data_IF_922349886900
#
_entry.id   IF_922349886900
#
_cell.length_a   1.000
_cell.length_b   1.000
_cell.length_c   1.000
_cell.angle_alpha   90.00
_cell.angle_beta   90.00
_cell.angle_gamma   90.00
#
_symmetry.space_group_name_H-M   'P 1'
#
loop_
_entity.id
_entity.type
_entity.pdbx_description
1 polymer ?
#
# COMPACT_ATOMS: atom_id res chain seq x y z
N UNK A 1 7.73 72.34 65.39
CA UNK A 1 6.91 71.71 65.07
C UNK A 1 5.60 71.55 63.99
N UNK A 2 5.89 71.51 63.01
CA UNK A 2 4.54 71.37 62.22
C UNK A 2 3.83 70.25 61.21
N UNK A 3 2.95 69.83 61.96
CA UNK A 3 2.14 68.60 61.40
C UNK A 3 1.56 69.09 59.46
N UNK A 4 2.13 68.58 59.11
CA UNK A 4 2.05 68.06 57.45
C UNK A 4 0.56 67.44 57.39
N UNK A 5 -0.78 67.53 56.97
CA UNK A 5 -1.16 67.19 56.34
C UNK A 5 -1.54 66.40 54.95
N UNK A 6 -1.86 65.32 55.02
CA UNK A 6 -1.85 64.94 53.91
C UNK A 6 -3.12 64.37 53.43
N UNK A 7 -3.88 64.76 52.56
CA UNK A 7 -4.94 65.34 52.24
C UNK A 7 -4.99 64.36 50.73
N UNK A 8 -5.61 63.25 51.03
CA UNK A 8 -5.86 62.22 49.46
C UNK A 8 -7.17 62.76 49.24
N UNK A 9 -7.10 62.68 47.67
CA UNK A 9 -8.41 63.53 46.81
C UNK A 9 -9.52 62.02 47.03
N UNK A 10 -10.61 62.85 47.01
CA UNK A 10 -11.79 62.18 47.23
C UNK A 10 -12.11 61.84 45.75
N UNK A 11 -12.20 61.07 45.19
CA UNK A 11 -13.04 61.14 43.86
C UNK A 11 -14.64 61.62 44.12
N UNK A 12 -14.66 62.62 43.24
CA UNK A 12 -16.15 63.14 43.00
C UNK A 12 -17.19 62.03 42.85
N UNK A 13 -18.16 61.90 43.34
CA UNK A 13 -19.52 60.80 42.73
C UNK A 13 -19.76 61.00 41.24
N UNK A 14 -19.58 61.51 40.84
CA UNK A 14 -20.18 61.61 39.35
C UNK A 14 -18.47 60.97 38.45
N UNK A 15 -17.44 60.88 38.97
CA UNK A 15 -16.53 60.20 38.50
C UNK A 15 -16.36 58.29 38.54
N UNK A 16 -16.44 58.65 39.89
CA UNK A 16 -17.29 56.93 40.70
C UNK A 16 -18.19 56.42 39.67
N UNK A 17 -19.58 57.05 39.65
CA UNK A 17 -20.45 56.50 38.71
C UNK A 17 -19.68 55.98 37.12
N UNK A 18 -19.26 57.02 36.73
CA UNK A 18 -18.56 56.66 35.00
C UNK A 18 -17.50 55.49 35.19
N UNK A 19 -16.50 55.33 35.88
CA UNK A 19 -15.59 54.04 35.95
C UNK A 19 -16.53 53.24 36.76
N UNK A 20 -17.56 52.68 37.32
CA UNK A 20 -18.71 51.58 37.80
C UNK A 20 -19.16 51.28 35.97
N UNK A 21 -19.58 52.64 35.13
CA UNK A 21 -20.17 52.22 33.98
C UNK A 21 -19.34 51.81 33.16
N UNK A 22 -18.01 51.73 32.82
CA UNK A 22 -17.34 51.30 32.07
C UNK A 22 -16.76 50.01 32.63
N UNK A 23 -16.63 49.68 33.81
CA UNK A 23 -16.39 48.44 34.19
C UNK A 23 -17.39 47.30 34.27
N UNK A 24 -18.66 47.94 34.47
CA UNK A 24 -19.81 47.15 33.85
C UNK A 24 -19.65 46.96 32.23
N UNK A 25 -19.88 47.97 31.56
CA UNK A 25 -19.68 47.54 30.30
C UNK A 25 -18.40 46.73 29.95
N UNK A 26 -17.28 46.51 30.34
CA UNK A 26 -16.45 45.37 30.39
C UNK A 26 -17.22 44.32 30.54
N UNK A 27 -18.06 44.13 31.68
CA UNK A 27 -18.20 42.68 32.32
C UNK A 27 -19.63 42.88 30.90
N UNK A 28 -20.08 42.99 30.13
CA UNK A 28 -21.09 42.77 29.48
C UNK A 28 -20.86 42.65 27.95
N UNK A 29 -19.41 42.59 27.69
CA UNK A 29 -18.42 42.45 26.44
C UNK A 29 -19.35 41.03 26.39
N UNK A 30 -19.89 40.48 25.31
CA UNK A 30 -20.57 39.11 24.81
C UNK A 30 -19.28 38.48 24.94
N UNK A 31 -18.97 37.29 25.59
CA UNK A 31 -17.91 36.25 25.37
C UNK A 31 -18.31 35.89 23.72
N UNK A 32 -17.54 37.15 22.72
CA UNK A 32 -17.64 36.29 21.62
C UNK A 32 -16.71 34.68 21.90
N UNK A 33 -17.26 33.45 21.78
CA UNK A 33 -16.92 32.18 22.18
C UNK A 33 -15.76 32.45 20.76
N UNK A 34 -14.73 32.55 21.21
CA UNK A 34 -13.88 31.82 19.54
C UNK A 34 -14.33 30.27 19.86
N UNK A 35 -15.12 30.13 19.12
CA UNK A 35 -15.17 28.86 18.43
C UNK A 35 -14.11 28.22 18.34
N UNK A 36 -13.37 27.54 19.30
CA UNK A 36 -12.18 26.72 19.18
C UNK A 36 -12.63 26.20 17.61
N UNK A 37 -11.38 25.76 16.25
CA UNK A 37 -12.34 25.43 15.16
C UNK A 37 -12.37 24.08 16.12
N UNK A 38 -13.59 23.79 15.14
CA UNK A 38 -13.93 22.32 15.83
C UNK A 38 -13.07 21.25 14.97
N UNK A 39 -12.31 20.53 15.60
CA UNK A 39 -11.27 19.74 14.89
C UNK A 39 -12.11 18.64 14.63
N UNK A 40 -12.30 18.68 12.95
CA UNK A 40 -13.01 17.34 12.32
C UNK A 40 -12.08 16.18 12.57
N UNK A 41 -12.97 15.18 12.68
CA UNK A 41 -12.67 13.64 13.31
C UNK A 41 -11.42 13.58 12.22
N UNK A 42 -10.48 12.58 12.71
CA UNK A 42 -9.51 12.25 11.52
C UNK A 42 -10.42 10.66 11.16
N UNK A 43 -10.29 10.62 9.47
CA UNK A 43 -11.03 9.47 9.27
C UNK A 43 -10.06 9.07 8.32
N UNK A 44 -10.07 7.43 8.68
CA UNK A 44 -9.36 5.79 8.39
C UNK A 44 -10.29 5.52 7.42
N UNK A 45 -9.49 5.16 6.45
CA UNK A 45 -9.74 3.95 5.27
C UNK A 45 -9.41 2.73 5.26
N UNK A 46 -9.86 1.77 5.48
CA UNK A 46 -9.53 0.12 5.85
C UNK A 46 -9.86 -0.25 4.35
N UNK A 47 -9.17 -1.53 3.68
CA UNK A 47 -9.41 -1.77 2.61
C UNK A 47 -8.58 -3.18 3.15
N UNK A 48 -10.15 -4.35 2.62
CA UNK A 48 -9.65 -5.46 2.62
C UNK A 48 -9.10 -5.64 1.82
N UNK A 49 -8.68 -7.56 1.72
CA UNK A 49 -8.19 -8.28 0.97
C UNK A 49 -8.79 -8.16 0.23
N UNK A 50 -8.83 -9.40 -1.21
CA UNK A 50 -10.10 -9.64 -1.91
C UNK A 50 -9.69 -9.91 -3.65
N UNK A 51 -8.11 -9.82 -3.68
CA UNK A 51 -7.44 -9.57 -5.17
C UNK A 51 -7.97 -8.92 -6.31
N UNK A 52 -8.82 -9.98 -7.13
CA UNK A 52 -8.92 -8.58 -8.74
C UNK A 52 -10.25 -8.01 -7.90
N UNK A 53 -11.09 -8.75 -7.16
CA UNK A 53 -11.99 -7.88 -6.44
C UNK A 53 -11.68 -6.02 -5.71
N UNK A 54 -10.25 -6.01 -5.37
CA UNK A 54 -9.75 -5.39 -5.13
C UNK A 54 -10.21 -3.83 -5.57
N UNK A 55 -10.44 -3.95 -7.27
CA UNK A 55 -10.78 -3.32 -8.00
C UNK A 55 -11.97 -2.21 -7.64
N UNK A 56 -12.84 -2.71 -6.94
CA UNK A 56 -14.21 -2.16 -5.99
C UNK A 56 -13.74 -1.11 -4.98
N UNK A 57 -12.72 -1.51 -4.62
CA UNK A 57 -12.04 0.18 -3.54
C UNK A 57 -11.38 1.29 -4.24
N UNK A 58 -11.31 1.23 -5.80
CA UNK A 58 -10.74 2.28 -6.50
C UNK A 58 -12.52 2.82 -6.90
N UNK A 59 -13.27 2.65 -6.90
CA UNK A 59 -14.62 2.73 -7.20
C UNK A 59 -14.96 3.42 -5.82
N UNK A 60 -15.29 2.81 -5.00
CA UNK A 60 -15.05 3.43 -3.68
C UNK A 60 -14.39 4.73 -3.18
N UNK A 61 -13.17 4.69 -3.65
CA UNK A 61 -12.02 6.37 -3.61
C UNK A 61 -12.69 7.03 -4.35
N UNK A 62 -13.15 7.22 -5.86
CA UNK A 62 -13.91 7.62 -6.57
C UNK A 62 -15.37 8.32 -6.13
N UNK A 63 -16.27 7.80 -5.33
CA UNK A 63 -17.22 8.49 -4.61
C UNK A 63 -16.86 8.81 -3.49
N UNK A 64 -16.02 8.75 -2.52
CA UNK A 64 -15.33 10.01 -1.31
C UNK A 64 -15.19 10.64 -1.99
N UNK A 65 -14.24 11.14 -3.49
CA UNK A 65 -13.63 12.00 -3.84
C UNK A 65 -14.98 13.28 -3.94
N UNK A 66 -15.62 12.19 -5.01
CA UNK A 66 -17.31 13.48 -5.55
C UNK A 66 -17.90 13.82 -4.30
N UNK A 67 -17.92 13.13 -3.25
CA UNK A 67 -18.38 13.78 -1.79
C UNK A 67 -17.54 14.50 -1.31
N UNK A 68 -16.82 14.80 -1.63
CA UNK A 68 -15.30 15.50 -0.42
C UNK A 68 -15.26 15.50 0.86
N UNK A 69 -14.96 13.92 0.87
CA UNK A 69 -14.94 12.97 2.24
C UNK A 69 -13.03 13.29 2.15
N UNK A 70 -12.78 13.70 2.93
CA UNK A 70 -11.25 13.48 2.88
C UNK A 70 -10.53 12.53 3.89
N UNK A 71 -9.59 12.12 3.39
CA UNK A 71 -9.04 10.70 4.47
C UNK A 71 -7.54 11.28 4.91
N UNK A 72 -7.80 10.79 5.95
CA UNK A 72 -6.12 11.39 7.03
C UNK A 72 -5.17 10.38 7.24
N UNK A 73 -5.67 8.93 6.67
CA UNK A 73 -4.90 7.65 7.11
C UNK A 73 -5.50 6.54 6.64
N UNK A 74 -4.70 5.35 5.53
CA UNK A 74 -5.19 4.66 4.49
C UNK A 74 -4.80 2.95 5.14
N UNK A 75 -4.87 1.93 5.64
CA UNK A 75 -4.78 0.73 5.54
C UNK A 75 -5.34 -0.25 5.02
N UNK A 76 -4.50 -1.25 4.52
CA UNK A 76 -4.72 -2.08 3.67
C UNK A 76 -3.74 -3.40 3.71
N UNK A 77 -4.78 -4.32 3.02
CA UNK A 77 -4.55 -5.70 3.12
C UNK A 77 -4.66 -6.08 1.78
N UNK A 78 -3.42 -7.12 1.06
CA UNK A 78 -3.59 -7.78 -0.35
C UNK A 78 -3.72 -6.53 -1.16
N UNK A 79 -4.97 -6.84 -1.92
CA UNK A 79 -4.95 -6.07 -3.30
C UNK A 79 -5.68 -4.56 -2.65
N UNK A 80 -6.57 -4.43 -0.85
CA UNK A 80 -6.41 -3.55 -0.38
C UNK A 80 -5.42 -2.69 0.11
N UNK A 81 -3.79 -3.40 0.02
CA UNK A 81 -2.87 -2.58 0.11
C UNK A 81 -2.40 -1.87 -0.60
N UNK A 82 -2.45 -2.30 -1.75
CA UNK A 82 -2.11 -2.11 -3.70
C UNK A 82 -2.85 -0.93 -3.97
N UNK A 83 -4.05 -0.80 -3.39
CA UNK A 83 -5.33 0.57 -3.67
C UNK A 83 -4.60 1.41 -2.40
N UNK A 84 -4.14 0.95 -1.58
CA UNK A 84 -5.01 1.78 -0.47
C UNK A 84 -2.86 2.65 -0.59
N UNK A 85 -1.78 2.34 -1.03
CA UNK A 85 -0.93 2.68 -0.99
C UNK A 85 -0.75 3.72 -2.64
N UNK A 86 -1.27 3.36 -3.51
CA UNK A 86 -1.48 3.66 -4.60
C UNK A 86 -1.79 5.40 -4.45
N UNK A 87 -2.89 5.55 -3.78
CA UNK A 87 -3.77 6.49 -3.25
C UNK A 87 -2.83 7.29 -2.00
N UNK A 88 -2.92 6.26 -1.22
CA UNK A 88 -1.88 7.43 -0.09
C UNK A 88 -0.54 8.05 -0.69
N UNK A 89 0.18 7.26 -1.40
CA UNK A 89 1.27 8.25 -2.73
C UNK A 89 0.92 9.45 -3.26
N UNK A 90 -0.47 9.85 -3.32
CA UNK A 90 -1.11 11.05 -3.83
C UNK A 90 -1.26 10.46 -5.24
N UNK A 91 -1.81 9.87 -5.93
CA UNK A 91 -2.07 9.08 -7.37
C UNK A 91 -3.69 9.66 -7.43
N UNK A 92 -4.41 10.58 -8.15
CA UNK A 92 -4.78 10.23 -8.85
C UNK A 92 -6.09 9.42 -8.51
N UNK A 93 -7.43 9.29 -8.43
CA UNK A 93 -8.25 7.69 -8.44
C UNK A 93 -8.33 7.61 -10.27
N UNK A 94 -8.46 8.26 -11.07
CA UNK A 94 -8.73 8.41 -12.41
C UNK A 94 -7.37 7.63 -12.98
N UNK A 95 -6.06 8.16 -12.31
CA UNK A 95 -4.74 7.44 -12.83
C UNK A 95 -5.10 6.19 -12.20
N UNK A 96 -5.30 5.57 -10.63
CA UNK A 96 -5.22 4.51 -10.47
C UNK A 96 -6.10 3.63 -11.67
N UNK A 97 -7.57 3.94 -11.72
CA UNK A 97 -8.55 3.14 -12.35
C UNK A 97 -7.67 2.85 -14.00
N UNK A 98 -6.88 4.22 -14.51
CA UNK A 98 -6.46 4.09 -16.40
C UNK A 98 -5.23 2.90 -15.73
N UNK A 99 -4.42 2.68 -14.79
CA UNK A 99 -3.10 1.85 -14.92
C UNK A 99 -4.25 0.71 -14.71
N UNK A 100 -5.17 0.52 -13.93
CA UNK A 100 -5.57 -0.52 -13.59
C UNK A 100 -6.14 -1.92 -14.65
N UNK A 101 -6.60 -0.77 -15.74
CA UNK A 101 -7.41 -1.49 -16.83
C UNK A 101 -6.30 -1.41 -17.92
N UNK A 102 -4.89 -0.78 -17.54
CA UNK A 102 -3.75 -1.02 -18.76
C UNK A 102 -2.94 -2.09 -18.59
N UNK A 103 -3.13 -2.39 -17.42
CA UNK A 103 -2.27 -3.65 -16.15
C UNK A 103 -2.25 -5.23 -17.12
N UNK A 104 -1.20 -5.73 -17.61
CA UNK A 104 -1.06 -7.09 -18.24
C UNK A 104 -1.03 -7.48 -16.88
N UNK A 105 -2.34 -8.06 -15.74
CA UNK A 105 -2.70 -8.93 -14.75
C UNK A 105 -1.66 -10.22 -15.14
N UNK A 106 -2.29 -10.87 -16.43
CA UNK A 106 -1.77 -12.10 -16.50
C UNK A 106 0.47 -12.67 -16.32
N UNK A 107 0.39 -10.98 -16.68
CA UNK A 107 1.81 -11.25 -16.47
C UNK A 107 2.44 -11.41 -15.27
N UNK A 108 1.48 -10.84 -14.24
CA UNK A 108 1.60 -10.20 -12.52
C UNK A 108 1.88 -12.22 -12.03
N UNK A 109 1.21 -12.65 -12.72
CA UNK A 109 1.08 -14.55 -12.24
C UNK A 109 2.21 -15.06 -12.79
N UNK A 110 3.36 -14.63 -13.85
CA UNK A 110 4.23 -15.35 -14.15
C UNK A 110 5.61 -14.82 -13.92
N UNK A 111 6.83 -15.65 -13.88
CA UNK A 111 8.15 -15.09 -13.89
C UNK A 111 8.81 -15.18 -15.09
N UNK A 112 8.27 -15.37 -16.36
CA UNK A 112 8.77 -15.43 -17.68
C UNK A 112 9.44 -13.94 -17.82
N UNK A 113 10.53 -13.69 -18.22
CA UNK A 113 11.05 -12.16 -18.55
C UNK A 113 10.50 -11.84 -20.06
N UNK A 114 10.09 -12.85 -20.61
CA UNK A 114 9.83 -12.56 -22.22
C UNK A 114 11.01 -13.33 -22.52
N UNK A 115 10.41 -13.56 -24.09
CA UNK A 115 11.45 -14.31 -24.62
C UNK A 115 12.51 -13.36 -25.67
N UNK A 116 12.34 -11.91 -25.21
CA UNK A 116 13.55 -11.23 -25.75
C UNK A 116 14.49 -11.07 -24.97
N UNK A 117 14.73 -11.18 -23.72
CA UNK A 117 15.11 -10.92 -22.49
C UNK A 117 16.40 -12.05 -22.20
N UNK A 118 15.84 -13.57 -22.71
CA UNK A 118 16.57 -14.40 -22.77
C UNK A 118 17.51 -14.72 -23.45
N UNK A 119 18.41 -15.44 -23.29
CA UNK A 119 20.08 -16.22 -24.15
C UNK A 119 19.62 -17.31 -24.64
N UNK A 120 20.08 -17.53 -25.86
CA UNK A 120 19.97 -18.05 -26.94
C UNK A 120 19.54 -19.30 -26.79
N UNK A 121 20.44 -19.81 -25.31
CA UNK A 121 20.53 -21.19 -24.73
C UNK A 121 19.41 -21.45 -24.33
N UNK A 122 18.83 -20.43 -23.12
CA UNK A 122 17.92 -21.01 -22.57
C UNK A 122 16.34 -20.93 -23.54
N UNK A 123 16.22 -20.04 -24.14
CA UNK A 123 15.05 -19.96 -25.71
C UNK A 123 14.95 -21.48 -26.40
N UNK A 124 16.51 -21.82 -26.82
CA UNK A 124 16.02 -23.68 -26.52
C UNK A 124 15.61 -24.72 -25.80
N UNK A 125 16.35 -24.68 -24.46
CA UNK A 125 15.67 -25.33 -23.29
C UNK A 125 14.08 -25.30 -22.94
N UNK A 126 13.48 -23.66 -22.68
CA UNK A 126 12.22 -23.67 -23.13
C UNK A 126 11.44 -24.77 -24.19
N UNK A 127 12.08 -24.86 -25.51
CA UNK A 127 11.83 -25.66 -26.66
C UNK A 127 11.50 -27.07 -26.18
N UNK A 128 12.11 -27.71 -25.32
CA UNK A 128 12.96 -28.62 -25.24
C UNK A 128 11.54 -29.61 -24.09
N UNK A 129 11.32 -28.60 -23.10
CA UNK A 129 11.52 -28.81 -21.54
C UNK A 129 9.96 -28.05 -21.65
N UNK A 130 8.87 -28.11 -22.09
CA UNK A 130 7.36 -27.42 -21.73
C UNK A 130 6.91 -27.24 -20.59
N UNK A 131 7.17 -28.30 -19.59
CA UNK A 131 6.29 -28.56 -18.68
C UNK A 131 7.58 -29.19 -17.79
N UNK A 132 8.65 -28.25 -17.51
CA UNK A 132 9.55 -28.57 -16.12
C UNK A 132 9.23 -27.55 -15.04
N UNK A 133 8.18 -28.29 -14.23
CA UNK A 133 8.28 -27.19 -12.89
C UNK A 133 9.32 -26.60 -12.29
N UNK A 134 9.82 -25.36 -11.78
CA UNK A 134 10.72 -25.29 -11.28
C UNK A 134 11.10 -25.81 -9.75
N UNK A 135 11.57 -26.89 -10.59
CA UNK A 135 12.26 -28.68 -9.70
C UNK A 135 13.61 -27.70 -9.36
N UNK A 136 14.19 -28.03 -7.95
CA UNK A 136 15.81 -27.67 -7.89
C UNK A 136 16.27 -28.77 -7.29
N UNK A 137 17.02 -29.10 -7.63
CA UNK A 137 18.61 -30.09 -7.23
C UNK A 137 19.12 -29.46 -6.28
N UNK A 138 19.55 -29.60 -4.44
CA UNK A 138 20.55 -28.94 -3.91
C UNK A 138 21.06 -30.25 -3.36
N UNK A 139 22.48 -30.40 -2.51
CA UNK A 139 23.16 -31.18 -2.25
C UNK A 139 22.33 -32.23 -0.98
N UNK A 140 21.38 -31.41 -0.46
CA UNK A 140 20.56 -32.05 0.76
C UNK A 140 18.63 -32.24 -0.28
N UNK A 141 19.00 -32.47 -1.23
CA UNK A 141 17.74 -33.13 -1.77
C UNK A 141 17.10 -31.89 -3.08
N UNK A 142 15.32 -32.63 -3.43
CA UNK A 142 14.99 -31.89 -4.10
C UNK A 142 14.38 -30.29 -3.63
N UNK A 143 14.49 -29.22 -4.21
CA UNK A 143 13.60 -28.38 -3.60
C UNK A 143 12.45 -27.92 -5.19
N UNK A 144 10.89 -27.60 -4.17
CA UNK A 144 10.02 -26.95 -4.79
C UNK A 144 10.49 -25.66 -4.14
N UNK A 145 9.68 -24.71 -5.57
CA UNK A 145 10.15 -23.46 -5.16
C UNK A 145 9.12 -22.90 -3.80
N UNK A 146 9.17 -21.78 -3.31
CA UNK A 146 8.56 -21.59 -2.47
C UNK A 146 7.10 -20.68 -2.55
N UNK A 147 6.75 -20.92 -3.96
CA UNK A 147 5.38 -20.79 -4.58
C UNK A 147 5.35 -21.18 -6.33
N UNK A 148 3.83 -21.07 -6.81
CA UNK A 148 4.38 -21.47 -8.24
C UNK A 148 5.10 -20.17 -9.12
N UNK A 149 4.97 -19.05 -8.65
CA UNK A 149 5.76 -17.74 -8.98
C UNK A 149 6.42 -17.80 -7.96
N UNK A 150 8.09 -16.71 -7.94
CA UNK A 150 8.53 -16.11 -7.34
C UNK A 150 7.79 -14.36 -6.79
N UNK A 151 6.83 -14.10 -8.05
CA UNK A 151 6.38 -12.59 -8.34
C UNK A 151 7.54 -11.44 -8.59
N UNK A 152 8.21 -12.31 -9.41
CA UNK A 152 9.38 -11.19 -10.44
C UNK A 152 8.71 -10.04 -10.98
N UNK A 153 7.69 -10.72 -11.41
CA UNK A 153 7.10 -9.45 -12.56
C UNK A 153 5.88 -8.88 -12.13
N UNK A 154 5.55 -9.08 -10.86
CA UNK A 154 4.42 -8.69 -9.70
C UNK A 154 5.13 -7.30 -8.91
N UNK A 155 6.70 -7.82 -9.01
CA UNK A 155 7.21 -7.01 -8.51
C UNK A 155 8.35 -5.29 -9.26
N UNK A 156 8.10 -5.88 -10.45
CA UNK A 156 8.28 -4.94 -11.57
C UNK A 156 7.08 -3.72 -11.23
N UNK A 157 6.04 -4.04 -11.74
CA UNK A 157 4.34 -3.52 -11.81
C UNK A 157 4.39 -2.87 -10.29
N UNK A 158 4.32 -3.53 -9.56
CA UNK A 158 4.58 -2.76 -8.23
C UNK A 158 5.49 -1.35 -7.94
N UNK A 159 6.92 -1.62 -7.89
CA UNK A 159 8.07 -0.73 -8.60
C UNK A 159 7.61 0.67 -9.23
N UNK A 160 7.21 0.04 -10.63
CA UNK A 160 6.68 1.25 -11.77
C UNK A 160 4.93 1.64 -10.81
N UNK A 161 4.47 1.63 -10.12
CA UNK A 161 2.74 1.87 -10.11
C UNK A 161 3.45 3.03 -8.11
N UNK A 162 4.25 2.42 -7.47
CA UNK A 162 5.00 3.42 -6.64
C UNK A 162 6.16 4.50 -6.66
N UNK A 163 6.99 4.31 -7.83
CA UNK A 163 7.62 5.29 -7.90
C UNK A 163 7.68 6.28 -7.62
N UNK A 164 6.28 7.49 -7.59
CA UNK A 164 6.37 8.53 -7.01
C UNK A 164 7.16 8.58 -5.27
N UNK A 165 6.78 7.47 -5.24
CA UNK A 165 7.18 7.37 -3.20
C UNK A 165 8.65 6.50 -3.23
N UNK A 166 9.12 6.35 -4.06
CA UNK A 166 10.41 5.52 -3.87
C UNK A 166 11.09 6.55 -2.92
N UNK A 167 11.27 7.29 -2.61
CA UNK A 167 12.26 7.90 -1.85
C UNK A 167 11.54 8.02 -0.71
N UNK A 168 10.33 7.96 0.26
CA UNK A 168 9.49 7.88 1.05
C UNK A 168 10.27 7.07 1.90
N UNK A 169 10.78 6.42 2.99
CA UNK A 169 11.19 5.58 3.80
C UNK A 169 10.27 5.38 4.86
N UNK A 170 9.54 6.45 5.85
CA UNK A 170 8.26 6.35 6.58
C UNK A 170 7.43 6.77 5.94
N UNK A 171 6.46 6.17 5.98
CA UNK A 171 5.02 5.23 5.02
C UNK A 171 4.17 7.00 5.91
N UNK A 172 4.39 7.37 7.43
CA UNK A 172 4.22 8.54 7.63
C UNK A 172 4.27 10.18 6.82
N UNK A 173 5.39 9.90 6.27
CA UNK A 173 5.43 10.84 5.77
C UNK A 173 5.13 10.66 4.02
N UNK A 174 4.54 10.07 3.82
CA UNK A 174 3.60 9.91 2.45
C UNK A 174 2.50 11.11 2.56
N UNK A 175 1.75 11.49 1.51
CA UNK A 175 0.59 12.26 1.10
C UNK A 175 -0.44 12.15 2.45
N UNK A 176 -0.78 11.15 2.12
CA UNK A 176 -2.20 9.92 2.75
C UNK A 176 -1.16 9.45 4.09
N UNK A 177 -0.63 8.87 5.45
CA UNK A 177 -0.14 8.27 6.34
C UNK A 177 -0.28 6.85 5.98
N UNK A 178 0.21 5.72 5.56
CA UNK A 178 -0.23 4.35 5.11
C UNK A 178 0.51 3.29 6.31
N UNK A 179 -0.19 2.05 6.11
CA UNK A 179 0.38 0.85 6.85
C UNK A 179 -0.67 -0.38 5.41
N UNK A 180 0.60 -1.47 5.35
CA UNK A 180 0.31 -2.31 4.60
C UNK A 180 0.38 -3.48 5.77
N UNK A 181 -0.52 -4.41 5.88
CA UNK A 181 -0.58 -5.70 6.74
C UNK A 181 -0.02 -6.90 5.92
N UNK A 182 0.46 -7.93 6.46
CA UNK A 182 1.38 -8.87 5.93
C UNK A 182 1.60 -10.07 7.24
N UNK A 183 1.83 -11.45 6.99
CA UNK A 183 1.38 -12.19 8.11
C UNK A 183 3.09 -12.92 7.62
N UNK A 184 3.44 -12.91 9.06
CA UNK A 184 4.31 -13.95 9.45
C UNK A 184 4.10 -15.10 9.36
N UNK A 185 4.89 -15.82 8.48
CA UNK A 185 4.54 -16.97 8.29
C UNK A 185 5.08 -18.63 9.24
N UNK A 186 6.24 -17.76 10.16
CA UNK A 186 6.63 -18.69 11.06
C UNK A 186 5.53 -18.69 12.33
N UNK A 187 5.12 -17.72 12.65
CA UNK A 187 4.03 -17.48 13.85
C UNK A 187 2.62 -16.98 13.78
N UNK A 188 2.33 -16.67 12.08
CA UNK A 188 1.06 -16.45 12.31
C UNK A 188 0.14 -15.30 12.68
N UNK A 189 1.29 -14.12 12.82
CA UNK A 189 1.15 -13.17 13.60
C UNK A 189 0.83 -11.96 12.15
N UNK A 190 -0.15 -11.38 12.42
CA UNK A 190 -0.10 -9.82 11.79
C UNK A 190 1.50 -9.20 11.69
N UNK A 191 1.92 -8.63 10.86
CA UNK A 191 3.26 -7.88 10.65
C UNK A 191 2.47 -6.67 9.91
N UNK A 192 2.07 -5.25 11.10
CA UNK A 192 1.99 -4.25 10.54
C UNK A 192 3.14 -3.46 9.29
N UNK A 193 3.33 -3.11 8.49
CA UNK A 193 4.47 -2.52 7.25
C UNK A 193 4.15 -0.85 7.31
N UNK A 194 5.33 -0.48 8.09
CA UNK A 194 4.40 1.13 8.00
C UNK A 194 5.74 1.99 7.24
N UNK A 195 7.15 1.28 7.48
CA UNK A 195 8.10 1.90 6.61
C UNK A 195 9.37 1.00 5.33
N UNK A 196 10.00 1.44 4.89
CA UNK A 196 11.09 0.81 3.91
C UNK A 196 10.44 1.06 2.71
N UNK A 197 10.39 0.44 1.27
CA UNK A 197 10.33 -0.12 0.07
C UNK A 197 9.14 0.06 0.09
N UNK A 198 8.36 0.89 -0.39
CA UNK A 198 6.88 1.24 -1.05
C UNK A 198 6.57 -0.53 -1.47
N UNK A 199 6.89 -1.13 -2.49
CA UNK A 199 6.51 -1.99 -3.35
C UNK A 199 6.89 -3.26 -3.04
N UNK A 200 7.61 -3.63 -2.18
CA UNK A 200 8.16 -4.48 -1.24
C UNK A 200 7.27 -5.23 -0.33
N UNK A 201 6.43 -3.46 0.18
CA UNK A 201 5.99 -3.62 1.49
C UNK A 201 4.17 -4.48 0.77
N UNK A 202 4.26 -3.93 0.18
CA UNK A 202 3.07 -4.58 -1.30
C UNK A 202 2.94 -5.42 -1.42
N UNK A 203 4.10 -6.09 -1.59
CA UNK A 203 4.53 -7.45 -2.38
C UNK A 203 4.13 -8.09 -1.09
N UNK A 204 4.83 -7.97 -0.19
CA UNK A 204 4.49 -8.81 1.14
C UNK A 204 3.52 -9.27 1.15
N UNK A 205 2.42 -7.82 1.82
CA UNK A 205 1.19 -7.95 1.78
C UNK A 205 0.01 -8.85 0.68
N UNK A 206 0.73 -8.93 -0.32
CA UNK A 206 -0.06 -9.86 -1.86
C UNK A 206 0.37 -11.06 -1.68
N UNK A 207 1.59 -11.86 -1.20
CA UNK A 207 2.17 -12.99 -1.19
C UNK A 207 1.34 -13.93 -0.98
N UNK A 208 0.43 -14.67 -1.68
CA UNK A 208 -0.64 -15.38 -1.33
C UNK A 208 0.19 -17.01 -1.44
N UNK A 209 -0.53 -17.28 0.12
CA UNK A 209 0.19 -18.81 0.41
C UNK A 209 -0.37 -19.76 -0.75
N UNK A 210 0.86 -20.47 -1.55
CA UNK A 210 0.56 -21.39 -2.55
C UNK A 210 1.12 -20.77 -3.98
N UNK A 211 0.30 -19.50 -4.26
CA UNK A 211 0.48 -18.74 -5.80
C UNK A 211 1.92 -17.91 -5.79
N UNK A 212 2.25 -17.19 -4.66
CA UNK A 212 3.35 -15.90 -4.54
C UNK A 212 4.74 -16.70 -3.59
N UNK A 213 6.33 -17.00 -3.92
CA UNK A 213 6.34 -17.38 -3.01
C UNK A 213 6.51 -15.85 -2.13
N UNK A 214 7.00 -16.36 -0.23
CA UNK A 214 6.66 -15.58 0.50
C UNK A 214 8.09 -14.17 0.60
N UNK A 215 8.20 -13.34 0.88
CA UNK A 215 9.00 -12.34 1.17
C UNK A 215 9.74 -12.00 2.30
N UNK A 216 10.95 -12.53 2.51
CA UNK A 216 11.87 -12.76 3.00
C UNK A 216 12.27 -10.97 3.68
N UNK A 217 11.76 -10.34 4.40
CA UNK A 217 11.63 -8.77 5.36
C UNK A 217 12.33 -8.83 6.70
N UNK A 218 13.28 -7.92 6.75
CA UNK A 218 14.16 -7.89 8.43
C UNK A 218 14.37 -9.51 9.32
N UNK A 219 14.25 -10.22 8.28
CA UNK A 219 14.74 -12.02 8.72
C UNK A 219 13.55 -12.43 9.13
N UNK A 220 12.04 -12.30 8.63
CA UNK A 220 10.95 -12.86 8.78
C UNK A 220 10.53 -12.93 7.32
N UNK A 221 9.94 -14.41 7.55
CA UNK A 221 9.29 -14.72 6.24
C UNK A 221 7.86 -13.85 6.01
N UNK A 222 7.64 -13.32 5.12
CA UNK A 222 5.94 -12.94 5.10
C UNK A 222 5.14 -13.17 3.88
N UNK A 223 3.86 -13.71 4.39
CA UNK A 223 2.74 -13.85 3.15
C UNK A 223 1.69 -13.21 3.37
N UNK A 224 0.63 -13.50 2.82
CA UNK A 224 -0.50 -12.09 2.47
C UNK A 224 -1.49 -12.06 4.06
N UNK A 225 -1.38 -10.68 3.79
CA UNK A 225 -2.39 -9.85 5.20
C UNK A 225 -3.41 -11.13 5.58
N UNK A 226 -4.41 -11.35 4.74
CA UNK A 226 -5.21 -11.55 4.62
C UNK A 226 -5.36 -13.17 5.44
N UNK A 227 -4.03 -13.77 5.78
CA UNK A 227 -4.13 -15.08 6.50
C UNK A 227 -4.10 -14.67 8.08
N UNK A 228 -3.60 -13.22 9.23
CA UNK A 228 -3.87 -12.81 10.02
C UNK A 228 -5.23 -11.73 9.99
N UNK A 229 -4.70 -10.91 9.50
CA UNK A 229 -6.01 -9.65 9.43
C UNK A 229 -6.06 -9.02 7.90
N UNK A 230 -7.19 -9.42 7.59
CA UNK A 230 -7.62 -8.89 6.19
C UNK A 230 -9.09 -8.14 6.06
N UNK A 231 -9.43 -7.49 7.21
CA UNK A 231 -9.27 -5.97 7.22
C UNK A 231 -9.15 -5.39 8.43
N UNK A 232 -7.80 -4.65 8.23
CA UNK A 232 -7.11 -4.21 9.30
C UNK A 232 -8.22 -2.74 10.38
N UNK A 233 -8.94 -2.84 10.69
CA UNK A 233 -9.61 -1.63 11.67
C UNK A 233 -9.36 -1.59 13.06
N UNK A 234 -8.37 -2.47 13.38
CA UNK A 234 -7.57 -2.19 14.85
C UNK A 234 -6.36 -1.37 14.56
N UNK A 235 -5.91 -1.91 13.14
CA UNK A 235 -4.60 -0.87 12.62
C UNK A 235 -4.78 0.48 12.49
N UNK A 236 -5.96 0.97 11.84
CA UNK A 236 -6.33 2.06 11.73
C UNK A 236 -6.65 3.31 12.86
N UNK A 237 -6.87 2.29 14.08
CA UNK A 237 -7.58 2.87 15.46
C UNK A 237 -6.10 2.84 15.89
N UNK A 238 -5.35 2.22 15.88
CA UNK A 238 -3.71 2.12 16.78
C UNK A 238 -2.90 3.65 15.84
N UNK A 239 -3.20 3.95 14.47
CA UNK A 239 -2.89 5.19 13.77
C UNK A 239 -3.07 6.36 14.42
N UNK A 240 -4.45 6.27 15.24
CA UNK A 240 -5.30 7.02 15.39
C UNK A 240 -6.58 8.17 14.85
N UNK A 241 -7.54 6.80 14.03
CA UNK A 241 -8.72 7.13 13.71
C UNK A 241 -9.23 7.35 14.58
N UNK A 242 -10.34 8.53 14.04
CA UNK A 242 -11.53 8.61 14.58
C UNK A 242 -13.06 8.36 14.67
N UNK A 243 -12.66 7.89 13.09
CA UNK A 243 -13.96 7.17 12.18
C UNK A 243 -13.40 6.92 11.40
N UNK A 244 -13.56 5.37 11.24
CA UNK A 244 -13.47 4.62 10.07
C UNK A 244 -14.11 3.82 8.86
N UNK A 245 -13.94 4.23 7.71
CA UNK A 245 -14.63 3.79 6.81
C UNK A 245 -13.96 2.71 6.56
N UNK A 246 -14.31 1.54 6.79
CA UNK A 246 -13.93 -0.42 6.51
C UNK A 246 -14.97 -0.45 5.37
N UNK A 247 -13.97 -1.07 4.03
CA UNK A 247 -14.27 -1.78 2.84
C UNK A 247 -14.16 -2.83 2.56
N UNK A 248 -15.49 -3.76 3.00
CA UNK A 248 -15.10 -4.90 3.08
C UNK A 248 -15.56 -5.77 1.57
N UNK A 249 -14.30 -6.27 1.19
CA UNK A 249 -14.90 -7.49 -0.37
C UNK A 249 -14.55 -8.74 -0.63
N UNK A 250 -14.32 -8.99 1.67
CA UNK A 250 -14.18 -10.74 1.31
C UNK A 250 -15.20 -11.68 0.77
N UNK A 251 -14.24 -12.65 0.44
CA UNK A 251 -15.44 -13.83 -0.52
C UNK A 251 -15.98 -14.71 0.35
N UNK A 252 -17.20 -14.78 -0.22
CA UNK A 252 -17.68 -15.81 0.71
C UNK A 252 -17.16 -17.51 0.58
N UNK A 253 -17.55 -18.03 1.44
CA UNK A 253 -16.65 -19.65 1.60
C UNK A 253 -17.36 -20.32 0.63
N UNK A 254 -16.61 -21.14 -0.37
CA UNK A 254 -16.58 -22.24 -1.32
C UNK A 254 -17.73 -23.15 -0.92
N UNK A 255 -18.45 -23.51 -1.93
CA UNK A 255 -19.31 -24.93 -1.73
C UNK A 255 -18.93 -25.89 -2.13
N UNK A 256 -19.76 -27.08 -1.93
CA UNK A 256 -19.14 -28.13 -1.96
C UNK A 256 -18.54 -28.45 -3.17
N UNK A 257 -19.60 -28.04 -4.30
CA UNK A 257 -19.48 -27.92 -5.55
C UNK A 257 -18.24 -27.32 -6.07
N UNK A 258 -18.01 -26.21 -6.04
CA UNK A 258 -16.59 -25.19 -6.46
C UNK A 258 -15.21 -26.03 -5.70
N UNK A 259 -15.67 -27.25 -4.54
CA UNK A 259 -14.22 -27.30 -3.95
C UNK A 259 -13.71 -29.03 -4.57
N UNK A 260 -13.75 -29.66 -6.06
CA UNK A 260 -13.12 -30.53 -6.28
C UNK A 260 -11.82 -30.06 -6.67
N UNK A 261 -10.97 -29.79 -6.97
CA UNK A 261 -9.59 -29.61 -6.89
C UNK A 261 -8.72 -29.22 -5.87
N UNK A 262 -7.62 -29.62 -5.57
CA UNK A 262 -6.60 -29.64 -4.42
C UNK A 262 -6.08 -28.34 -4.30
N UNK A 263 -5.88 -27.46 -5.48
CA UNK A 263 -5.97 -25.85 -4.88
C UNK A 263 -6.93 -25.10 -4.54
N UNK A 264 -7.94 -25.76 -4.97
CA UNK A 264 -9.55 -25.09 -4.36
C UNK A 264 -9.72 -25.34 -2.48
N UNK A 265 -9.08 -26.67 -2.49
CA UNK A 265 -9.06 -26.65 -0.98
C UNK A 265 -7.70 -25.78 -0.25
N UNK A 266 -6.99 -25.50 -0.68
CA UNK A 266 -6.00 -24.39 -0.04
C UNK A 266 -6.95 -23.15 -0.36
N UNK A 267 -7.40 -22.98 -0.93
CA UNK A 267 -7.90 -21.43 -1.51
C UNK A 267 -8.98 -21.34 -0.14
N UNK A 268 -9.88 -22.53 -0.18
CA UNK A 268 -10.83 -22.21 1.05
C UNK A 268 -10.13 -22.19 2.46
N UNK A 269 -9.36 -23.03 2.76
CA UNK A 269 -8.43 -23.02 4.31
C UNK A 269 -7.96 -21.36 4.50
N UNK A 270 -7.17 -20.98 3.58
CA UNK A 270 -7.07 -19.55 3.21
C UNK A 270 -8.63 -18.24 3.69
N UNK A 271 -9.42 -18.91 2.62
CA UNK A 271 -10.64 -17.62 2.95
C UNK A 271 -11.06 -18.33 4.17
N UNK A 272 -11.23 -19.46 4.79
CA UNK A 272 -11.86 -19.87 6.45
C UNK A 272 -10.61 -19.24 7.46
N UNK A 273 -9.81 -18.73 7.15
CA UNK A 273 -9.30 -17.83 8.04
C UNK A 273 -8.75 -16.42 8.05
N UNK A 274 -9.28 -15.77 6.40
CA UNK A 274 -9.78 -14.59 6.41
C UNK A 274 -10.85 -13.96 6.86
N UNK A 275 -11.63 -14.80 6.60
CA UNK A 275 -13.38 -14.41 6.97
C UNK A 275 -13.48 -14.94 8.67
N UNK A 276 -12.78 -15.43 9.23
CA UNK A 276 -12.99 -15.34 10.90
C UNK A 276 -12.36 -14.29 11.59
N UNK A 277 -10.98 -13.65 10.55
CA UNK A 277 -10.60 -12.72 11.05
C UNK A 277 -10.93 -11.30 10.60
N UNK A 278 -11.98 -11.27 9.49
CA UNK A 278 -12.42 -10.16 8.84
C UNK A 278 -13.92 -9.80 10.02
N UNK A 279 -14.39 -11.18 10.84
CA UNK A 279 -15.57 -10.95 11.50
C UNK A 279 -14.88 -10.39 13.27
N UNK A 280 -13.55 -10.56 13.64
CA UNK A 280 -13.21 -10.09 14.21
C UNK A 280 -12.78 -8.81 14.79
N UNK A 281 -12.35 -8.16 13.15
CA UNK A 281 -12.49 -6.93 13.31
C UNK A 281 -13.87 -6.23 12.48
N UNK A 282 -14.69 -6.35 12.38
CA UNK A 282 -15.74 -5.99 12.08
C UNK A 282 -16.66 -5.74 13.71
N UNK A 283 -16.17 -6.91 14.54
CA UNK A 283 -16.80 -6.64 15.71
C UNK A 283 -16.27 -5.49 16.48
N UNK A 284 -14.91 -5.01 16.17
CA UNK A 284 -14.11 -3.74 16.47
C UNK A 284 -15.05 -2.13 15.86
N UNK A 285 -15.82 -2.54 15.14
CA UNK A 285 -16.17 -1.19 14.54
C UNK A 285 -17.65 -0.46 15.19
N UNK A 286 -17.54 0.62 15.72
CA UNK A 286 -18.50 1.40 16.59
C UNK A 286 -20.09 2.11 15.35
N UNK A 287 -20.79 2.56 16.21
CA UNK A 287 -22.13 3.20 15.33
C UNK A 287 -21.66 4.56 14.87
N UNK A 288 -20.37 4.70 15.09
CA UNK A 288 -19.84 6.17 14.72
C UNK A 288 -18.66 5.67 12.97
N UNK A 289 -18.46 4.90 12.40
CA UNK A 289 -17.80 3.93 11.48
C UNK A 289 -19.16 3.39 10.52
N UNK A 290 -18.54 3.47 9.61
CA UNK A 290 -19.01 3.03 8.36
C UNK A 290 -18.31 1.85 7.68
N UNK A 291 -19.57 0.55 7.54
CA UNK A 291 -18.76 -0.45 6.94
C UNK A 291 -19.51 -0.14 5.28
N UNK A 292 -18.81 -0.17 4.10
CA UNK A 292 -19.04 -0.63 2.93
C UNK A 292 -18.99 -1.62 2.70
N UNK A 293 -19.99 -2.60 2.33
CA UNK A 293 -19.85 -4.11 1.27
C UNK A 293 -20.15 -3.83 0.16
N UNK A 294 -19.43 -3.68 -1.42
CA UNK A 294 -19.73 -3.65 -2.42
C UNK A 294 -20.82 -5.33 -2.78
N UNK A 295 -21.53 -5.13 -3.82
CA UNK A 295 -22.08 -6.37 -4.20
C UNK A 295 -21.43 -7.04 -5.43
N UNK A 296 -20.50 -8.20 -4.98
CA UNK A 296 -19.88 -8.33 -5.91
C UNK A 296 -20.06 -10.08 -6.19
N UNK A 297 -21.24 -10.01 -6.02
CA UNK A 297 -21.85 -11.51 -6.55
C UNK A 297 -21.82 -11.95 -8.01
N UNK A 298 -21.30 -12.91 -8.59
CA UNK A 298 -20.91 -13.32 -9.81
C UNK A 298 -19.74 -13.15 -10.21
N UNK A 299 -18.77 -12.21 -9.18
CA UNK A 299 -17.69 -12.02 -9.38
C UNK A 299 -16.53 -12.37 -8.63
N UNK A 300 -15.46 -13.52 -9.04
CA UNK A 300 -14.15 -14.09 -8.32
C UNK A 300 -13.13 -13.17 -7.97
N UNK A 301 -12.03 -13.69 -6.91
CA UNK A 301 -10.75 -13.14 -6.94
C UNK A 301 -10.06 -13.24 -7.75
N UNK A 302 -10.13 -13.87 -8.91
CA UNK A 302 -9.25 -14.32 -10.19
C UNK A 302 -10.06 -13.35 -11.52
N UNK A 303 -10.92 -12.26 -11.31
CA UNK A 303 -11.63 -11.66 -12.46
C UNK A 303 -11.16 -10.49 -12.42
N UNK A 304 -9.60 -10.40 -12.76
CA UNK A 304 -8.70 -9.19 -13.30
C UNK A 304 -9.05 -8.46 -14.45
N UNK A 305 -10.26 -9.11 -15.28
CA UNK A 305 -10.58 -8.16 -16.47
C UNK A 305 -11.85 -7.40 -16.49
N UNK A 306 -12.34 -7.68 -15.23
CA UNK A 306 -13.79 -6.93 -14.85
C UNK A 306 -13.62 -5.51 -14.16
N UNK A 307 -12.38 -5.08 -13.98
CA UNK A 307 -12.36 -3.73 -13.69
C UNK A 307 -13.35 -2.22 -14.05
N UNK A 308 -13.63 -2.46 -15.07
CA UNK A 308 -14.59 -1.46 -15.01
C UNK A 308 -16.36 -1.58 -14.59
N UNK A 309 -16.68 -3.14 -14.78
CA UNK A 309 -17.18 -3.30 -13.62
C UNK A 309 -17.50 -3.29 -12.21
N UNK A 310 -16.35 -3.89 -11.67
CA UNK A 310 -15.91 -3.48 -10.07
C UNK A 310 -15.60 -2.09 -9.40
N UNK A 311 -14.99 -1.43 -10.80
CA UNK A 311 -15.18 0.36 -10.13
C UNK A 311 -16.12 0.62 -9.75
N UNK A 312 -17.43 0.34 -10.67
CA UNK A 312 -18.96 0.75 -10.40
C UNK A 312 -19.63 0.43 -8.97
N UNK A 313 -19.57 -0.85 -8.98
CA UNK A 313 -19.78 -2.19 -8.04
C UNK A 313 -19.66 -1.18 -6.84
N UNK A 314 -18.40 -0.70 -6.80
CA UNK A 314 -17.46 -0.12 -5.55
C UNK A 314 -18.18 1.47 -5.16
N UNK A 315 -18.10 1.84 -6.27
CA UNK A 315 -18.70 3.09 -6.10
C UNK A 315 -20.23 3.37 -5.80
N UNK A 316 -20.78 2.72 -6.36
CA UNK A 316 -22.71 2.48 -6.38
C UNK A 316 -22.65 1.57 -4.55
N UNK A 317 -21.92 1.07 -3.88
CA UNK A 317 -22.56 0.69 -2.37
C UNK A 317 -21.16 2.08 -1.40
N UNK A 318 -20.48 2.50 -2.01
CA UNK A 318 -20.48 3.62 -1.58
C UNK A 318 -21.54 5.50 -1.38
N UNK A 319 -21.94 5.25 -2.74
CA UNK A 319 -23.32 5.89 -2.51
C UNK A 319 -24.57 5.73 -1.71
N UNK A 320 -24.55 4.60 -1.54
CA UNK A 320 -25.46 3.89 -0.81
C UNK A 320 -25.43 4.24 0.81
N UNK A 321 -24.42 4.53 1.08
CA UNK A 321 -23.93 5.58 2.35
C UNK A 321 -23.72 6.94 2.38
N UNK A 322 -24.22 7.22 1.08
CA UNK A 322 -24.08 9.22 0.94
C UNK A 322 -24.34 9.64 2.28
N UNK A 323 -25.65 9.52 3.27
CA UNK A 323 -26.07 10.08 4.22
C UNK A 323 -24.91 10.19 5.24
N UNK A 324 -24.08 8.87 5.85
CA UNK A 324 -23.55 9.42 6.62
C UNK A 324 -22.03 9.65 6.08
N UNK A 325 -21.67 9.20 4.83
CA UNK A 325 -20.68 10.03 4.26
C UNK A 325 -20.85 11.72 4.51
N UNK A 326 -21.39 12.00 3.73
CA UNK A 326 -21.57 13.46 3.69
C UNK A 326 -21.47 14.10 4.97
N UNK A 327 -21.90 13.33 6.08
CA UNK A 327 -21.31 13.85 7.39
C UNK A 327 -19.57 14.40 7.90
N UNK A 328 -18.71 13.60 7.18
CA UNK A 328 -17.23 13.71 6.92
C UNK A 328 -17.15 14.57 5.80
N UNK A 329 -18.14 15.16 5.23
CA UNK A 329 -17.87 16.25 3.54
C UNK A 329 -17.12 17.15 4.49
N UNK A 330 -16.25 18.21 3.41
CA UNK A 330 -16.13 19.28 3.87
C UNK A 330 -16.29 20.28 3.06
N UNK A 331 -15.88 21.36 2.99
CA UNK A 331 -16.61 22.79 2.18
C UNK A 331 -15.67 22.84 1.23
N UNK A 332 -16.07 22.93 0.24
CA UNK A 332 -15.39 23.19 -0.90
C UNK A 332 -14.02 23.86 -1.16
N UNK A 333 -13.71 24.44 -0.09
CA UNK A 333 -11.96 25.09 0.12
C UNK A 333 -11.49 24.41 0.48
N UNK A 334 -12.11 23.50 1.38
CA UNK A 334 -11.43 22.67 2.26
C UNK A 334 -10.82 21.53 2.00
N UNK A 335 -11.92 21.01 0.68
CA UNK A 335 -11.51 19.88 -0.14
C UNK A 335 -10.63 20.42 -1.19
N UNK A 336 -10.43 21.35 -1.62
CA UNK A 336 -9.06 21.44 -2.45
C UNK A 336 -8.26 22.00 -1.57
N UNK A 337 -7.90 22.68 -0.45
CA UNK A 337 -6.83 22.34 0.07
C UNK A 337 -6.30 21.11 0.82
N UNK A 338 -6.93 20.34 0.95
CA UNK A 338 -6.39 18.68 1.29
C UNK A 338 -6.08 18.56 -0.13
N UNK A 339 -6.54 18.04 -1.20
CA UNK A 339 -6.27 17.85 -2.38
C UNK A 339 -4.70 18.21 -2.60
N UNK A 340 -4.77 19.67 -2.96
CA UNK A 340 -3.51 20.11 -2.82
C UNK A 340 -2.46 19.73 -2.25
N UNK A 341 -2.75 19.43 -1.17
CA UNK A 341 -1.48 18.70 0.11
C UNK A 341 -1.51 17.25 -0.20
N UNK A 342 -2.46 16.49 -0.82
CA UNK A 342 -2.13 14.72 -1.38
C UNK A 342 -1.29 14.35 -2.66
N UNK A 343 -2.24 15.86 -3.56
CA UNK A 343 -1.54 15.40 -4.65
C UNK A 343 -0.04 15.92 -5.59
N UNK A 344 0.42 17.50 -4.16
CA UNK A 344 1.23 18.00 -4.73
C UNK A 344 2.97 17.22 -4.82
N UNK A 345 3.10 16.38 -4.07
CA UNK A 345 4.12 14.95 -4.30
C UNK A 345 4.57 14.18 -5.25
N UNK A 346 4.64 14.83 -6.76
CA UNK A 346 5.07 13.96 -7.72
C UNK A 346 6.57 14.12 -7.82
N UNK A 347 7.00 13.23 -7.03
CA UNK A 347 8.65 12.68 -7.10
C UNK A 347 8.98 12.78 -8.25
N UNK A 348 10.34 14.26 -8.94
CA UNK A 348 10.86 14.05 -10.22
C UNK A 348 12.07 13.77 -9.64
N UNK A 349 12.41 12.33 -10.46
CA UNK A 349 14.09 11.74 -10.25
C UNK A 349 15.32 12.54 -10.78
N UNK A 350 15.82 13.16 -9.37
CA UNK A 350 17.12 13.96 -9.41
C UNK A 350 17.96 13.23 -9.86
N UNK A 351 18.91 13.74 -9.57
CA UNK A 351 20.57 13.05 -10.44
C UNK A 351 20.96 11.83 -9.14
N UNK A 352 20.98 10.56 -10.15
CA UNK A 352 21.51 9.39 -8.63
C UNK A 352 22.77 9.51 -7.69
N UNK A 353 22.93 9.62 -6.80
CA UNK A 353 23.93 10.10 -6.59
C UNK A 353 25.24 9.15 -6.56
N UNK A 354 24.84 7.83 -6.09
CA UNK A 354 25.20 6.59 -6.18
C UNK A 354 24.34 5.52 -6.27
N UNK A 355 25.00 4.53 -7.36
CA UNK A 355 24.52 3.31 -7.27
C UNK A 355 25.05 2.19 -6.33
N UNK A 356 24.37 1.21 -5.75
CA UNK A 356 24.69 0.40 -4.76
C UNK A 356 23.91 -0.93 -5.03
N UNK A 357 25.08 -2.02 -5.23
CA UNK A 357 24.13 -3.87 -5.67
C UNK A 357 24.54 -4.25 -4.26
N UNK A 358 22.88 -5.12 -4.10
CA UNK A 358 23.68 -6.18 -2.84
C UNK A 358 23.01 -7.22 -3.39
N UNK A 359 23.76 -8.14 -3.19
CA UNK A 359 23.87 -9.50 -4.11
C UNK A 359 24.05 -10.97 -2.67
N UNK A 360 23.93 -12.17 -3.69
CA UNK A 360 24.56 -13.54 -2.65
C UNK A 360 25.87 -13.31 -2.96
N UNK A 361 26.78 -14.70 -2.55
CA UNK A 361 27.97 -14.87 -2.49
C UNK A 361 28.67 -15.24 -3.56
N UNK A 362 27.86 -15.87 -4.79
CA UNK A 362 28.25 -16.37 -5.73
C UNK A 362 28.80 -15.40 -6.95
N UNK A 363 27.95 -14.41 -6.92
CA UNK A 363 28.58 -13.43 -8.33
C UNK A 363 28.88 -12.25 -7.79
N UNK A 364 30.05 -11.53 -8.38
CA UNK A 364 30.60 -10.51 -7.85
C UNK A 364 29.38 -9.35 -8.00
N UNK A 365 29.22 -8.36 -7.11
CA UNK A 365 28.76 -6.92 -7.93
C UNK A 365 29.15 -6.27 -9.04
N UNK A 366 30.29 -6.68 -9.42
CA UNK A 366 30.49 -6.22 -11.02
C UNK A 366 30.28 -6.42 -12.02
N UNK A 367 29.84 -7.98 -11.94
CA UNK A 367 28.63 -8.34 -13.13
C UNK A 367 27.81 -7.85 -13.41
N UNK A 368 27.13 -7.62 -12.21
CA UNK A 368 25.69 -6.33 -12.42
C UNK A 368 26.07 -5.09 -12.71
N UNK A 369 27.18 -4.33 -12.40
CA UNK A 369 27.42 -3.13 -12.86
C UNK A 369 27.84 -3.18 -13.50
N UNK A 370 28.19 -4.45 -14.68
CA UNK A 370 28.29 -4.75 -15.82
C UNK A 370 27.27 -4.67 -16.81
N UNK A 371 26.19 -4.57 -16.78
CA UNK A 371 24.59 -5.02 -17.03
C UNK A 371 23.75 -3.69 -16.98
N UNK A 372 23.83 -3.02 -15.97
CA UNK A 372 22.97 -2.14 -16.18
C UNK A 372 23.60 -0.47 -16.44
N UNK A 373 22.95 0.18 -17.36
CA UNK A 373 23.26 0.89 -17.87
C UNK A 373 23.36 2.25 -17.28
N UNK A 374 22.71 2.43 -16.49
CA UNK A 374 22.31 3.85 -15.57
C UNK A 374 23.43 4.21 -14.85
N UNK A 375 23.48 5.17 -14.92
CA UNK A 375 25.54 6.03 -14.39
C UNK A 375 24.37 6.92 -12.91
N UNK A 376 25.63 6.68 -12.51
CA UNK A 376 25.75 7.73 -11.39
C UNK A 376 25.94 9.10 -11.44
N UNK A 377 25.09 10.29 -11.73
CA UNK A 377 25.62 11.54 -12.21
C UNK A 377 24.13 11.67 -12.92
N UNK A 378 23.32 10.86 -13.31
CA UNK A 378 22.50 11.10 -14.24
C UNK A 378 20.56 10.85 -13.25
N UNK A 379 19.87 11.52 -13.71
CA UNK A 379 18.55 11.34 -13.59
C UNK A 379 17.85 9.69 -13.78
N UNK A 380 17.44 8.79 -13.22
CA UNK A 380 16.44 7.54 -12.79
C UNK A 380 16.34 7.79 -14.22
N UNK A 381 15.88 6.61 -15.00
CA UNK A 381 15.51 6.17 -16.02
C UNK A 381 15.07 4.91 -15.77
N UNK A 382 13.91 5.01 -15.49
CA UNK A 382 13.09 3.37 -15.12
C UNK A 382 12.83 2.60 -15.72
N UNK A 383 12.56 3.03 -17.47
CA UNK A 383 12.43 1.79 -18.20
C UNK A 383 13.62 1.25 -19.02
N UNK A 384 14.71 2.18 -19.10
CA UNK A 384 15.93 1.48 -19.48
C UNK A 384 16.38 0.15 -18.17
N UNK A 385 16.22 1.11 -16.93
CA UNK A 385 16.66 0.25 -15.96
C UNK A 385 15.86 -1.26 -15.34
N UNK A 386 14.64 -1.27 -15.63
CA UNK A 386 13.70 -2.47 -15.57
C UNK A 386 14.18 -3.28 -16.70
N UNK A 387 14.64 -2.80 -18.38
CA UNK A 387 15.19 -3.81 -19.64
C UNK A 387 16.40 -4.38 -18.75
N UNK A 388 17.40 -3.05 -18.08
CA UNK A 388 18.76 -4.31 -18.02
C UNK A 388 18.12 -5.17 -16.59
N UNK A 389 17.38 -5.30 -15.70
CA UNK A 389 16.87 -5.89 -14.93
C UNK A 389 16.24 -7.46 -15.40
N UNK A 390 15.17 -6.70 -16.09
CA UNK A 390 15.05 -8.33 -16.91
C UNK A 390 15.83 -8.96 -18.00
N UNK A 391 16.58 -8.18 -18.40
CA UNK A 391 17.56 -8.94 -19.10
C UNK A 391 18.46 -9.90 -18.23
N UNK A 392 18.95 -8.93 -16.64
CA UNK A 392 19.74 -10.48 -15.62
C UNK A 392 18.77 -11.22 -15.08
N UNK A 393 17.80 -11.09 -14.99
CA UNK A 393 16.93 -12.27 -14.71
C UNK A 393 16.69 -13.04 -15.60
N UNK A 394 16.63 -12.59 -16.91
CA UNK A 394 16.49 -13.50 -17.96
C UNK A 394 17.95 -14.29 -18.32
N UNK A 395 18.66 -14.08 -17.47
CA UNK A 395 20.08 -15.36 -17.44
C UNK A 395 20.13 -16.54 -16.86
N UNK A 396 19.07 -16.36 -15.71
CA UNK A 396 18.21 -17.26 -14.57
C UNK A 396 18.88 -17.95 -13.56
N UNK A 397 20.01 -17.05 -13.48
CA UNK A 397 20.77 -17.33 -12.10
C UNK A 397 19.99 -16.95 -11.07
N UNK A 398 19.60 -15.64 -10.79
CA UNK A 398 18.86 -15.04 -10.07
C UNK A 398 17.42 -15.36 -9.61
N UNK A 399 17.06 -15.61 -8.59
CA UNK A 399 15.24 -16.32 -8.17
C UNK A 399 14.78 -14.66 -7.83
N UNK A 400 15.46 -13.61 -7.89
CA UNK A 400 14.73 -12.25 -7.85
C UNK A 400 15.57 -11.42 -8.38
N UNK A 401 15.05 -10.33 -9.02
CA UNK A 401 16.05 -8.80 -9.50
C UNK A 401 14.92 -8.11 -9.40
N UNK A 402 15.61 -6.70 -8.04
CA UNK A 402 14.58 -5.63 -7.45
C UNK A 402 16.01 -4.31 -7.50
N UNK A 403 14.80 -3.05 -7.38
CA UNK A 403 15.31 -2.07 -7.69
C UNK A 403 14.74 -1.19 -6.54
N UNK A 404 15.18 -0.30 -5.75
CA UNK A 404 14.53 0.68 -5.04
C UNK A 404 15.29 1.76 -4.82
N UNK A 405 15.20 2.79 -3.96
CA UNK A 405 15.55 4.01 -4.03
C UNK A 405 16.01 4.56 -2.32
N UNK A 406 16.83 5.14 -1.87
CA UNK A 406 16.70 5.27 -0.49
C UNK A 406 17.82 6.97 -0.82
N UNK A 407 16.97 7.77 0.26
CA UNK A 407 17.15 9.17 0.44
C UNK A 407 18.80 9.18 1.02
N UNK A 408 20.04 10.21 0.44
CA UNK A 408 21.36 10.01 1.46
C UNK A 408 21.62 11.79 1.70
N UNK A 409 22.28 12.29 1.82
CA UNK A 409 22.18 13.58 1.81
C UNK A 409 23.75 13.96 0.61
N UNK A 410 24.11 12.95 0.04
CA UNK A 410 24.41 13.43 -1.34
C UNK A 410 23.19 13.21 -2.26
N UNK A 411 22.44 13.21 -2.00
CA UNK A 411 20.90 12.82 -2.85
C UNK A 411 20.72 11.07 -3.11
N UNK A 412 19.71 11.43 -4.05
CA UNK A 412 19.28 9.84 -4.18
C UNK A 412 19.98 8.56 -4.31
N UNK A 413 20.04 7.37 -3.74
CA UNK A 413 20.41 6.23 -3.97
C UNK A 413 19.67 5.19 -4.36
N UNK A 414 20.35 4.74 -5.74
CA UNK A 414 19.77 4.05 -6.75
C UNK A 414 20.41 2.49 -6.07
N UNK A 415 19.70 1.18 -5.19
CA UNK A 415 19.76 0.10 -4.80
C UNK A 415 19.30 -1.22 -5.39
N UNK A 416 20.18 -1.90 -6.43
CA UNK A 416 20.36 -2.89 -6.88
C UNK A 416 20.52 -4.07 -6.44
N UNK A 417 19.26 -4.98 -6.08
CA UNK A 417 19.39 -6.45 -5.47
C UNK A 417 19.17 -7.31 -6.52
N UNK A 418 19.76 -8.55 -6.17
CA UNK A 418 20.00 -9.94 -6.84
C UNK A 418 19.72 -11.10 -5.93
N UNK A 419 18.80 -11.22 -5.67
CA UNK A 419 19.07 -12.56 -5.10
C UNK A 419 19.47 -13.84 -5.82
N UNK A 420 20.39 -14.61 -5.65
CA UNK A 420 20.96 -16.15 -6.38
C UNK A 420 19.87 -16.95 -5.65
N UNK A 421 19.50 -17.93 -6.76
CA UNK A 421 19.11 -19.25 -6.55
C UNK A 421 19.59 -19.92 -6.00
N UNK A 422 19.25 -20.92 -4.84
CA UNK A 422 19.73 -21.63 -3.86
C UNK A 422 20.62 -22.75 -4.39
N UNK A 423 19.80 -23.37 -5.84
CA UNK A 423 19.93 -24.18 -6.15
C UNK A 423 20.15 -24.12 -7.64
N UNK A 424 21.17 -25.48 -8.56
CA UNK A 424 21.33 -25.08 -9.95
C UNK A 424 20.16 -25.68 -10.79
N UNK A 425 19.97 -25.35 -12.03
CA UNK A 425 18.97 -26.15 -12.81
C UNK A 425 20.09 -26.92 -13.27
N UNK A 426 19.85 -28.13 -12.95
CA UNK A 426 20.79 -29.92 -13.23
C UNK A 426 19.34 -30.06 -14.59
N UNK A 427 19.74 -29.27 -15.92
CA UNK A 427 19.59 -30.65 -16.65
C UNK A 427 20.21 -31.94 -16.79
N UNK A 428 19.17 -32.44 -16.06
CA UNK A 428 20.01 -34.32 -15.93
C UNK A 428 19.60 -34.81 -17.41
N UNK A 429 20.43 -34.85 -18.11
CA UNK A 429 20.88 -35.59 -19.66
C UNK A 429 20.87 -36.94 -19.04
N UNK A 430 19.21 -37.60 -19.36
CA UNK A 430 18.83 -39.18 -18.70
C UNK A 430 19.59 -39.52 -21.12
N UNK A 431 20.76 -40.21 -20.29
CA UNK A 431 21.14 -40.38 -21.86
C UNK A 431 20.57 -41.89 -22.07
#
# INVERSE_FOLDING_TARGET
>A
MTRKSTDRPILSPPKLFAIALTLLAMLAAPAWGQSRPEVRPKVGLVLSGGGAKGMAHVGVLRALEEMKVPVDLVVGTSAGSAVAALYASGMPVEEIERRFIELDWLSSFRDDPGRAYKPVRRKQDDWRLPLAPGLGVSLDGIRLGGGLVTGQNLGFILNELTRNAALVEDFDELPIPFRAVATDLETGVEVVIGSGDLAEAIRASMSIPGVYAPVERSGRLLVDGGVANNLPVSVARDMGADIIIAVDITDPLLTNEEMQEAFSVVGQLTTMMTRRNTDDQLARLTDSDILIRPDLEGHSSADFFDGPVLFELGATAAREHAVALNRLAVSGPAWQAWRDSVEGGMWQPGPIARIEFTQGDRLASEFLRERIRQQAGEPLDVEQLEDDLKRIYGLGYYETVSWSMRPSEEGPVLMVRAREKSWGRTTCRLA
#
